data_IF_210997365233
#
_entry.id   IF_210997365233
#
_cell.length_a   1.000
_cell.length_b   1.000
_cell.length_c   1.000
_cell.angle_alpha   90.00
_cell.angle_beta   90.00
_cell.angle_gamma   90.00
#
_symmetry.space_group_name_H-M   'P 1'
#
loop_
_entity.id
_entity.type
_entity.pdbx_description
1 polymer ?
#
# COMPACT_ATOMS: atom_id res chain seq x y z
N UNK A 1 25.36 -2.50 17.20
CA UNK A 1 23.99 -3.69 17.16
C UNK A 1 22.91 -3.05 16.46
N UNK A 2 22.20 -4.07 15.54
CA UNK A 2 21.25 -3.69 14.78
C UNK A 2 20.42 -3.47 15.76
N UNK A 3 18.93 -2.15 15.33
CA UNK A 3 18.26 -1.39 15.93
C UNK A 3 16.99 -2.49 15.48
N UNK A 4 16.50 -3.80 16.74
CA UNK A 4 15.24 -4.00 15.97
C UNK A 4 13.50 -3.22 15.67
N UNK A 5 13.76 -2.85 14.55
CA UNK A 5 12.04 -1.85 14.27
C UNK A 5 11.01 -2.45 14.59
N UNK A 6 10.22 -1.74 15.68
CA UNK A 6 9.11 -1.81 15.68
C UNK A 6 7.84 -1.76 14.70
N UNK A 7 7.99 -2.36 14.16
CA UNK A 7 6.69 -2.20 12.62
C UNK A 7 5.53 -3.06 13.29
N UNK A 8 4.37 -2.01 13.52
CA UNK A 8 3.31 -3.15 13.56
C UNK A 8 2.42 -2.60 12.32
N UNK A 9 2.51 -3.96 11.48
CA UNK A 9 2.14 -4.09 10.20
C UNK A 9 0.45 -3.46 10.17
N UNK A 10 0.06 -3.45 10.64
CA UNK A 10 -1.32 -3.22 11.25
C UNK A 10 -1.39 -1.52 10.48
N UNK A 11 -0.44 -1.10 10.78
CA UNK A 11 -0.67 0.64 10.35
C UNK A 11 0.10 1.17 8.81
N UNK A 12 -0.16 -0.29 8.04
CA UNK A 12 -0.11 -0.07 6.67
C UNK A 12 -0.82 -0.59 5.92
N UNK A 13 -2.20 -1.01 6.45
CA UNK A 13 -3.11 -1.39 5.60
C UNK A 13 -4.08 -0.18 6.32
N UNK A 14 -4.65 1.22 4.70
CA UNK A 14 -5.00 1.62 5.50
C UNK A 14 -6.25 1.98 3.74
N UNK A 15 -7.37 2.33 4.20
CA UNK A 15 -8.36 2.65 3.12
C UNK A 15 -8.48 4.01 2.55
N UNK A 16 -8.66 4.27 1.00
CA UNK A 16 -8.53 5.45 1.04
C UNK A 16 -9.46 6.72 1.56
N UNK A 17 -10.79 6.18 2.00
CA UNK A 17 -11.70 6.45 2.53
C UNK A 17 -10.94 7.29 4.18
N UNK A 18 -10.21 6.43 4.41
CA UNK A 18 -9.56 6.85 6.09
C UNK A 18 -8.39 7.40 5.69
N UNK A 19 -7.68 7.77 4.85
CA UNK A 19 -6.93 8.55 4.63
C UNK A 19 -7.29 10.27 4.12
N UNK A 20 -7.70 10.27 3.49
CA UNK A 20 -9.01 11.02 2.96
C UNK A 20 -9.46 12.31 3.86
N UNK A 21 -10.42 11.22 5.09
CA UNK A 21 -10.97 11.24 6.10
C UNK A 21 -9.99 12.13 7.26
N UNK A 22 -8.67 11.80 7.57
CA UNK A 22 -7.41 12.29 8.32
C UNK A 22 -6.90 13.13 7.63
N UNK A 23 -7.04 13.51 6.31
CA UNK A 23 -5.64 14.89 5.41
C UNK A 23 -7.35 15.47 5.76
N UNK A 24 -8.61 15.66 5.97
CA UNK A 24 -9.35 16.86 6.12
C UNK A 24 -9.97 17.43 7.16
N UNK A 25 -9.72 16.35 8.67
CA UNK A 25 -9.42 16.28 9.58
C UNK A 25 -8.96 17.41 10.19
N UNK A 26 -7.65 17.28 9.37
CA UNK A 26 -6.06 17.81 10.35
C UNK A 26 -6.42 19.05 9.18
N UNK A 27 -6.73 19.62 7.81
CA UNK A 27 -6.75 20.62 7.19
C UNK A 27 -7.39 21.54 7.62
N UNK A 28 -8.84 20.95 7.31
CA UNK A 28 -10.41 22.23 7.37
C UNK A 28 -10.68 21.63 8.48
N UNK A 29 -10.45 21.06 9.53
CA UNK A 29 -10.98 21.04 11.37
C UNK A 29 -9.64 21.43 12.01
N UNK A 30 -8.60 21.71 11.76
CA UNK A 30 -7.78 21.93 12.43
C UNK A 30 -6.97 21.08 13.44
N UNK A 31 -7.30 19.72 13.52
CA UNK A 31 -6.90 19.00 14.25
C UNK A 31 -5.24 18.36 14.14
N UNK A 32 -4.86 18.53 15.43
CA UNK A 32 -3.77 17.98 15.33
C UNK A 32 -3.02 16.86 14.21
N UNK A 33 -2.52 16.57 14.12
CA UNK A 33 -1.92 15.43 12.64
C UNK A 33 -1.34 14.21 13.55
N UNK A 34 -1.05 14.17 15.14
CA UNK A 34 -0.87 13.14 15.88
C UNK A 34 -2.34 12.66 15.66
N UNK A 35 -3.23 13.06 16.70
CA UNK A 35 -4.94 12.79 16.97
C UNK A 35 -5.26 12.33 15.70
N UNK A 36 -5.50 13.02 14.41
CA UNK A 36 -5.71 12.43 13.38
C UNK A 36 -5.41 11.11 12.67
N UNK A 37 -4.67 11.14 12.74
CA UNK A 37 -3.61 10.15 12.74
C UNK A 37 -3.88 8.93 12.94
N UNK A 38 -3.99 8.77 14.44
CA UNK A 38 -4.56 7.77 15.31
C UNK A 38 -6.06 7.40 15.73
N UNK A 39 -7.21 8.78 15.20
CA UNK A 39 -8.58 8.54 15.07
C UNK A 39 -8.73 7.68 13.65
N UNK A 40 -8.19 7.62 12.67
CA UNK A 40 -8.19 7.42 11.59
C UNK A 40 -7.30 5.93 11.00
N UNK A 41 -6.48 5.19 12.02
CA UNK A 41 -5.69 4.30 12.01
C UNK A 41 -5.04 4.27 10.77
N UNK A 42 -4.02 5.70 10.32
CA UNK A 42 -3.22 6.00 9.64
C UNK A 42 -1.90 5.91 10.57
N UNK A 43 -0.67 5.99 9.33
CA UNK A 43 0.64 6.74 9.97
C UNK A 43 0.71 8.09 9.81
N UNK A 44 1.01 8.78 10.58
CA UNK A 44 1.70 9.94 10.94
C UNK A 44 2.44 10.56 9.31
N UNK A 45 3.54 9.33 9.46
CA UNK A 45 4.38 9.74 8.28
C UNK A 45 3.52 10.00 6.89
N UNK A 46 2.91 9.13 6.84
CA UNK A 46 2.16 9.03 5.98
C UNK A 46 1.20 9.97 5.52
N UNK A 47 0.15 10.42 6.38
CA UNK A 47 -0.87 11.43 6.62
C UNK A 47 0.04 12.98 6.41
N UNK A 48 1.20 13.16 7.15
CA UNK A 48 2.06 14.04 6.68
C UNK A 48 2.31 14.24 5.17
N UNK A 49 2.80 13.13 4.74
CA UNK A 49 3.07 13.20 3.02
C UNK A 49 2.14 13.61 2.06
N UNK A 50 0.88 13.04 2.79
CA UNK A 50 -0.02 13.19 1.91
C UNK A 50 -0.94 14.81 1.90
N UNK A 51 -0.76 15.06 3.61
CA UNK A 51 -1.10 16.96 3.80
C UNK A 51 -0.51 17.55 3.19
N UNK A 52 0.87 17.38 2.83
CA UNK A 52 1.69 18.37 2.28
C UNK A 52 1.51 18.40 0.52
N UNK A 53 1.48 16.87 0.08
CA UNK A 53 0.99 16.85 -1.18
C UNK A 53 -0.02 17.83 -1.72
N UNK A 54 -1.14 17.50 -1.04
CA UNK A 54 -2.04 17.81 -0.69
C UNK A 54 -2.58 19.72 -0.96
N UNK A 55 -2.14 20.20 -0.18
CA UNK A 55 -1.52 21.64 -0.02
C UNK A 55 -0.96 22.40 -0.75
N UNK A 56 -0.08 21.38 -1.25
CA UNK A 56 0.98 22.24 -3.08
C UNK A 56 0.34 21.55 -4.22
N UNK A 57 -1.04 21.05 -4.37
CA UNK A 57 -2.15 20.54 -5.62
C UNK A 57 -2.58 21.93 -5.60
N UNK A 58 -2.45 22.51 -7.17
CA UNK A 58 -3.73 23.59 -7.14
C UNK A 58 -4.67 22.85 -7.06
N UNK A 59 -6.00 23.89 -6.77
CA UNK A 59 -7.41 23.59 -6.85
C UNK A 59 -8.05 23.02 -7.90
N UNK A 60 -8.01 22.69 -9.47
CA UNK A 60 -8.43 22.11 -10.11
C UNK A 60 -7.81 20.43 -9.87
N UNK A 61 -6.72 20.45 -9.08
CA UNK A 61 -5.75 19.52 -8.92
C UNK A 61 -6.47 18.56 -8.03
N UNK A 62 -6.83 19.26 -6.43
CA UNK A 62 -7.60 19.04 -5.08
C UNK A 62 -8.62 18.10 -5.89
N UNK A 63 -9.89 18.37 -7.09
CA UNK A 63 -10.53 17.50 -7.14
C UNK A 63 -10.18 16.58 -7.59
N UNK A 64 -9.32 16.10 -8.18
CA UNK A 64 -9.24 14.61 -8.72
C UNK A 64 -7.98 13.99 -7.73
N UNK A 65 -7.63 14.51 -6.67
CA UNK A 65 -6.29 14.54 -5.91
C UNK A 65 -6.94 12.67 -5.52
N UNK A 66 -5.88 11.66 -5.95
CA UNK A 66 -6.13 10.59 -5.08
C UNK A 66 -5.25 10.37 -3.70
N UNK A 67 -6.07 9.67 -2.60
CA UNK A 67 -5.67 9.14 -1.48
C UNK A 67 -5.23 7.93 -1.27
N UNK A 68 -5.14 6.90 -2.45
CA UNK A 68 -4.36 5.90 -2.53
C UNK A 68 -3.11 6.09 -2.49
N UNK A 69 -1.85 4.98 -2.64
CA UNK A 69 -0.40 5.00 -2.56
C UNK A 69 -0.22 4.77 -4.68
N UNK A 70 0.71 5.11 -5.54
CA UNK A 70 0.60 5.14 -6.56
C UNK A 70 1.28 3.75 -6.88
N UNK A 71 0.30 2.34 -6.92
CA UNK A 71 1.14 1.29 -6.88
C UNK A 71 1.29 0.75 -8.54
N UNK A 72 1.04 1.79 -9.79
CA UNK A 72 1.38 1.61 -10.52
C UNK A 72 3.29 1.82 -11.37
N UNK A 73 3.66 2.59 -10.32
CA UNK A 73 4.86 2.67 -10.62
C UNK A 73 6.32 1.80 -10.07
N UNK A 74 7.01 1.49 -11.33
CA UNK A 74 7.77 0.06 -11.36
C UNK A 74 7.04 -1.27 -11.15
N UNK A 75 6.02 -1.19 -12.21
CA UNK A 75 5.36 -2.43 -12.14
C UNK A 75 6.15 -3.31 -13.18
N UNK A 76 6.69 -4.70 -13.41
CA UNK A 76 7.12 -5.08 -14.14
C UNK A 76 6.95 -6.10 -14.82
N UNK A 77 5.90 -6.38 -14.77
CA UNK A 77 5.11 -6.86 -15.78
C UNK A 77 3.71 -6.19 -16.20
N UNK A 78 3.20 -6.36 -17.46
CA UNK A 78 1.97 -5.87 -17.74
C UNK A 78 0.92 -7.53 -16.94
N UNK A 79 -0.71 -6.86 -16.92
CA UNK A 79 -1.57 -7.63 -16.76
C UNK A 79 -1.77 -8.83 -17.20
N UNK A 80 -1.21 -8.78 -18.90
CA UNK A 80 -1.42 -9.93 -19.90
C UNK A 80 0.06 -11.05 -19.34
N UNK A 81 1.26 -10.61 -19.07
CA UNK A 81 2.28 -11.43 -18.55
C UNK A 81 1.89 -11.84 -16.69
N UNK A 82 1.15 -11.05 -15.52
CA UNK A 82 1.11 -11.79 -14.45
C UNK A 82 -0.30 -12.77 -15.03
N UNK A 83 -0.85 -12.97 -15.60
CA UNK A 83 -1.97 -14.03 -16.04
C UNK A 83 -1.41 -15.04 -16.50
N UNK A 84 -0.26 -14.84 -17.74
CA UNK A 84 0.27 -15.77 -18.18
C UNK A 84 1.07 -16.14 -17.04
N UNK A 85 1.79 -15.80 -15.97
CA UNK A 85 2.88 -16.31 -15.18
C UNK A 85 1.61 -16.91 -14.28
N UNK A 86 0.77 -16.15 -14.07
CA UNK A 86 -0.59 -17.38 -12.79
C UNK A 86 -0.65 -18.55 -13.59
N UNK A 87 -1.06 -18.14 -15.01
CA UNK A 87 -1.15 -20.09 -15.38
C UNK A 87 -0.65 -20.65 -15.47
N UNK A 88 1.01 -20.18 -15.79
CA UNK A 88 2.27 -20.85 -15.65
C UNK A 88 2.30 -22.06 -14.66
N UNK A 89 2.31 -20.79 -13.40
CA UNK A 89 2.51 -21.48 -11.91
C UNK A 89 1.32 -22.58 -11.49
N UNK A 90 0.17 -22.31 -11.67
CA UNK A 90 -0.97 -23.20 -11.85
C UNK A 90 -0.85 -24.67 -12.38
N UNK A 91 -0.53 -24.33 -13.58
CA UNK A 91 -0.02 -25.59 -14.93
C UNK A 91 1.23 -26.60 -13.90
N UNK A 92 2.10 -25.93 -13.55
CA UNK A 92 3.17 -26.46 -12.72
C UNK A 92 2.89 -27.06 -11.83
N UNK A 93 2.16 -26.17 -10.56
CA UNK A 93 1.92 -26.75 -9.55
C UNK A 93 0.89 -27.70 -9.55
N UNK A 94 0.28 -27.85 -10.75
CA UNK A 94 -0.88 -29.52 -11.03
C UNK A 94 0.29 -30.08 -11.64
N UNK A 95 0.75 -30.14 -12.56
CA UNK A 95 2.27 -30.76 -13.05
C UNK A 95 3.08 -31.27 -11.95
N UNK A 96 2.97 -30.99 -10.77
CA UNK A 96 3.87 -31.53 -9.72
C UNK A 96 3.46 -33.23 -9.57
N UNK A 97 4.22 -34.04 -10.56
CA UNK A 97 4.37 -35.39 -10.96
C UNK A 97 4.36 -36.52 -9.62
N UNK A 98 4.33 -35.87 -8.01
CA UNK A 98 4.41 -36.54 -6.98
C UNK A 98 5.94 -36.23 -6.76
N UNK A 99 6.64 -35.48 -7.39
CA UNK A 99 8.28 -35.14 -6.79
C UNK A 99 8.07 -34.00 -5.51
N UNK A 100 7.87 -34.93 -4.46
CA UNK A 100 7.85 -34.58 -2.58
C UNK A 100 9.60 -34.85 -2.87
N UNK A 101 9.74 -33.99 -1.70
CA UNK A 101 11.27 -33.99 -1.19
C UNK A 101 11.83 -34.87 -1.31
N UNK A 102 11.35 -36.07 -0.72
CA UNK A 102 12.35 -36.94 -1.04
C UNK A 102 12.82 -37.77 -2.17
N UNK A 103 12.27 -37.22 -3.39
CA UNK A 103 12.74 -37.81 -4.12
C UNK A 103 13.83 -36.88 -5.26
N UNK A 104 13.95 -35.81 -4.61
CA UNK A 104 15.09 -34.45 -5.54
C UNK A 104 16.66 -34.55 -4.90
N UNK A 105 16.73 -35.87 -3.93
CA UNK A 105 18.03 -35.64 -3.29
C UNK A 105 18.69 -37.17 -4.71
N UNK A 106 18.86 -36.95 -6.18
CA UNK A 106 19.85 -37.59 -6.59
C UNK A 106 21.78 -37.10 -6.40
#
# INVERSE_FOLDING_TARGET
MPRKRKSDPSLYAWDEENMKAAVMAHLKDGMPIRTAATLHAVQKSTLSRYCKAYSASADEEKVAFRFTPRYDVKKVFSSEMEDSLESYILLSSRMNYGLTKKRQRN
#
